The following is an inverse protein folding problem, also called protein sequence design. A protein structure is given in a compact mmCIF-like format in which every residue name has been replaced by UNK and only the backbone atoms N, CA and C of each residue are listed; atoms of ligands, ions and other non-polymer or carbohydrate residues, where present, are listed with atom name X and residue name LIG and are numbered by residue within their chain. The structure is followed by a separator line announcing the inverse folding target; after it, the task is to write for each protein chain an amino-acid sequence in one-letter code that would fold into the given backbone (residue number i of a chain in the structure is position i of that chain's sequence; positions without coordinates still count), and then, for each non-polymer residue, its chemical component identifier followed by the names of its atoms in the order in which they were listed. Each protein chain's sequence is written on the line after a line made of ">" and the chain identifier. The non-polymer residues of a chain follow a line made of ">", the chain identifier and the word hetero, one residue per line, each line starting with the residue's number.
data_IF_446199466875
#
_entry.id   IF_446199466875
#
_cell.length_a   1.000
_cell.length_b   1.000
_cell.length_c   1.000
_cell.angle_alpha   90.00
_cell.angle_beta   90.00
_cell.angle_gamma   90.00
#
_symmetry.space_group_name_H-M   'P 1'
#
loop_
_entity.id
_entity.type
_entity.pdbx_description
1 polymer ?
#
# COMPACT_ATOMS: atom_id res chain seq x y z
N UNK A 1 11.78 -11.67 17.31
CA UNK A 1 11.69 -10.20 16.68
C UNK A 1 10.78 -9.66 16.50
N UNK A 2 10.41 -8.56 16.34
CA UNK A 2 9.25 -7.91 15.98
C UNK A 2 9.07 -7.40 14.48
N UNK A 3 8.30 -7.42 13.88
CA UNK A 3 8.52 -6.97 12.54
C UNK A 3 7.98 -5.39 12.30
N UNK A 4 7.04 -5.29 13.04
CA UNK A 4 6.71 -3.84 13.20
C UNK A 4 6.88 -2.97 14.09
N UNK A 5 7.23 -2.06 14.51
CA UNK A 5 6.59 -0.97 16.18
C UNK A 5 6.48 0.16 15.21
N UNK A 6 5.77 0.38 16.27
CA UNK A 6 5.06 1.97 16.07
C UNK A 6 4.58 2.72 17.40
N UNK A 7 5.39 3.95 17.27
CA UNK A 7 4.86 4.63 18.88
C UNK A 7 5.04 5.90 18.78
N UNK A 8 3.80 6.43 19.47
CA UNK A 8 3.61 7.99 19.74
C UNK A 8 2.83 7.93 17.86
N UNK A 9 2.26 7.22 16.68
CA UNK A 9 2.14 7.74 15.64
C UNK A 9 0.63 8.59 15.19
N UNK A 10 1.24 9.92 15.01
CA UNK A 10 0.17 10.78 14.38
C UNK A 10 0.22 10.99 13.18
N UNK A 11 -0.93 11.41 12.48
CA UNK A 11 -1.47 12.35 11.36
C UNK A 11 -2.44 13.01 11.02
N UNK A 12 -1.36 14.12 10.88
CA UNK A 12 -2.83 15.48 10.70
C UNK A 12 -2.82 16.09 8.80
N UNK A 13 -4.16 16.55 9.03
CA UNK A 13 -4.22 17.19 7.82
C UNK A 13 -4.82 18.52 7.74
N UNK A 14 -4.08 18.90 6.91
CA UNK A 14 -4.90 20.99 6.90
C UNK A 14 -5.56 20.65 5.94
N UNK A 15 -7.36 20.67 6.27
CA UNK A 15 -8.19 21.04 5.56
C UNK A 15 -8.80 22.33 5.83
N UNK A 16 -9.17 22.91 4.09
CA UNK A 16 -9.41 24.51 3.85
C UNK A 16 -11.05 24.40 4.81
N UNK A 17 -10.74 25.55 5.25
CA UNK A 17 -12.67 26.06 5.77
C UNK A 17 -12.72 27.24 4.76
N UNK A 18 -14.11 27.24 4.04
CA UNK A 18 -14.22 28.67 3.00
C UNK A 18 -15.12 28.85 4.32
N UNK A 19 -14.59 30.86 4.27
CA UNK A 19 -15.95 31.24 5.06
C UNK A 19 -17.02 31.47 4.07
N UNK A 20 -18.13 31.47 4.74
CA UNK A 20 -19.70 32.07 4.24
C UNK A 20 -19.72 32.93 3.76
N UNK A 21 -20.14 33.50 2.55
CA UNK A 21 -20.30 34.58 1.80
C UNK A 21 -19.28 35.43 0.88
N UNK A 22 -19.95 36.39 -0.01
CA UNK A 22 -18.61 37.04 -0.90
C UNK A 22 -17.71 37.48 -0.44
N UNK A 23 -17.38 38.24 0.45
CA UNK A 23 -16.37 38.86 1.23
C UNK A 23 -15.58 37.46 2.37
N UNK A 24 -16.27 36.88 2.43
CA UNK A 24 -15.08 35.36 2.89
C UNK A 24 -14.65 35.15 2.11
N UNK A 25 -14.59 35.05 0.84
CA UNK A 25 -14.21 34.25 -0.09
C UNK A 25 -13.16 35.73 -0.82
N UNK A 26 -13.12 36.75 -0.61
CA UNK A 26 -11.99 37.96 -1.09
C UNK A 26 -11.60 37.80 -0.09
N UNK A 27 -11.55 37.09 1.43
CA UNK A 27 -10.43 37.06 2.68
C UNK A 27 -9.87 36.02 2.81
N UNK A 28 -10.18 35.08 2.00
CA UNK A 28 -9.91 33.68 2.28
C UNK A 28 -8.54 33.80 0.91
N UNK A 29 -8.98 34.41 -0.28
CA UNK A 29 -7.91 35.17 -1.14
C UNK A 29 -6.45 35.53 -0.17
N UNK A 30 -7.35 36.06 0.49
CA UNK A 30 -5.59 36.97 1.50
C UNK A 30 -5.49 36.17 2.65
N UNK A 31 -6.11 35.54 3.41
CA UNK A 31 -5.70 34.90 4.30
C UNK A 31 -6.56 33.56 4.75
N UNK A 32 -5.99 32.64 4.21
CA UNK A 32 -6.09 30.97 4.03
C UNK A 32 -6.38 30.50 5.36
N UNK A 33 -7.72 30.29 5.77
CA UNK A 33 -7.90 29.40 6.80
C UNK A 33 -7.95 28.16 7.10
N UNK A 34 -7.15 27.70 7.72
CA UNK A 34 -7.24 25.94 8.01
C UNK A 34 -7.75 25.30 8.60
N UNK A 35 -8.34 24.30 8.55
CA UNK A 35 -8.98 23.01 9.63
C UNK A 35 -7.98 22.20 10.30
N UNK A 36 -7.38 21.87 11.46
CA UNK A 36 -6.28 20.49 11.71
C UNK A 36 -7.59 19.96 11.52
N UNK A 37 -7.44 18.27 10.62
CA UNK A 37 -7.78 16.78 10.74
C UNK A 37 -7.10 15.74 11.22
N UNK A 38 -7.36 15.12 12.53
CA UNK A 38 -6.59 14.35 13.19
C UNK A 38 -6.87 13.20 12.39
N UNK A 39 -6.35 12.81 11.47
CA UNK A 39 -6.64 11.41 10.90
C UNK A 39 -5.93 10.06 12.07
N UNK A 40 -5.16 10.28 12.26
CA UNK A 40 -4.36 9.08 13.31
C UNK A 40 -4.10 10.29 14.78
N UNK A 41 -4.31 9.40 16.03
CA UNK A 41 -4.15 10.39 17.00
C UNK A 41 -3.37 9.11 17.99
N UNK A 42 -1.57 9.17 17.93
CA UNK A 42 -0.92 8.57 19.08
C UNK A 42 -1.44 7.62 19.15
N UNK A 43 -0.86 6.51 18.53
CA UNK A 43 -1.03 4.93 18.09
C UNK A 43 0.12 4.43 18.35
N UNK A 44 0.36 3.08 19.27
CA UNK A 44 1.19 2.56 19.60
C UNK A 44 1.29 1.13 19.57
N UNK A 45 2.30 0.45 18.83
CA UNK A 45 1.60 -1.15 19.15
C UNK A 45 2.72 -1.91 18.10
N UNK A 46 3.16 -3.12 18.46
CA UNK A 46 3.92 -4.17 17.92
C UNK A 46 3.40 -4.65 16.96
N UNK A 47 4.01 -5.87 16.23
CA UNK A 47 3.64 -6.59 15.50
C UNK A 47 5.01 -7.83 15.47
N UNK A 48 4.45 -9.13 15.75
CA UNK A 48 6.12 -9.47 15.42
C UNK A 48 5.99 -10.77 14.28
N UNK A 49 7.46 -11.07 13.97
CA UNK A 49 7.56 -11.70 12.87
C UNK A 49 6.57 -13.31 13.15
N UNK A 50 5.97 -13.31 11.67
CA UNK A 50 5.24 -14.33 11.27
C UNK A 50 3.35 -14.50 12.03
N UNK A 51 3.13 -13.36 13.05
CA UNK A 51 1.79 -12.89 13.23
C UNK A 51 0.72 -12.13 11.84
N UNK A 52 -0.29 -12.57 12.05
CA UNK A 52 -1.44 -12.30 11.59
C UNK A 52 -2.21 -11.28 12.44
N UNK A 53 -2.30 -9.83 11.88
CA UNK A 53 -3.41 -9.08 12.40
C UNK A 53 -4.54 -8.53 11.84
N UNK A 54 -5.59 -8.14 12.19
CA UNK A 54 -6.33 -7.89 11.80
C UNK A 54 -7.15 -6.01 12.15
N UNK A 55 -6.47 -5.11 11.53
CA UNK A 55 -6.78 -3.90 11.91
C UNK A 55 -8.22 -3.34 11.77
N UNK A 56 -8.83 -3.50 12.71
CA UNK A 56 -10.65 -3.11 12.16
C UNK A 56 -11.17 -1.76 12.94
N UNK A 57 -12.23 -1.40 12.49
CA UNK A 57 -12.77 0.30 13.04
C UNK A 57 -13.66 0.34 11.86
N UNK A 58 -14.18 1.63 12.48
CA UNK A 58 -15.22 2.51 11.38
C UNK A 58 -14.83 3.05 10.08
N UNK A 59 -15.38 3.33 9.25
CA UNK A 59 -14.91 4.31 8.28
C UNK A 59 -14.27 5.79 8.90
N UNK A 60 -13.59 6.25 8.54
CA UNK A 60 -12.89 7.51 8.81
C UNK A 60 -11.32 7.33 9.97
N UNK A 61 -12.06 6.08 10.39
CA UNK A 61 -10.68 6.15 12.11
C UNK A 61 -9.42 5.65 11.49
N UNK A 62 -9.24 6.31 10.56
CA UNK A 62 -7.75 6.32 10.14
C UNK A 62 -6.83 5.25 9.91
N UNK A 63 -7.89 4.16 9.49
CA UNK A 63 -7.17 3.02 9.34
C UNK A 63 -6.49 2.84 8.13
N UNK A 64 -6.46 3.14 6.96
CA UNK A 64 -5.95 3.62 5.60
C UNK A 64 -5.03 4.02 5.94
N UNK A 65 -5.15 5.66 6.38
CA UNK A 65 -4.23 6.00 7.03
C UNK A 65 -2.94 5.58 7.54
N UNK A 66 -3.23 4.71 8.48
CA UNK A 66 -2.11 4.24 9.07
C UNK A 66 -1.46 3.34 8.00
N UNK A 67 -2.04 2.35 7.51
CA UNK A 67 -1.33 1.34 6.53
C UNK A 67 -0.71 2.07 5.66
N UNK A 68 -0.96 3.04 5.25
CA UNK A 68 0.15 4.00 4.03
C UNK A 68 0.88 4.44 4.48
N UNK A 69 1.27 5.12 6.26
CA UNK A 69 2.40 5.35 6.85
C UNK A 69 3.49 4.38 7.09
N UNK A 70 2.83 3.02 7.59
CA UNK A 70 3.47 1.86 7.59
C UNK A 70 4.57 1.07 6.12
N UNK A 71 3.64 1.62 5.32
CA UNK A 71 4.06 1.17 3.71
C UNK A 71 5.00 2.10 3.44
N UNK A 72 4.98 3.70 4.06
CA UNK A 72 6.29 4.73 3.44
C UNK A 72 5.47 5.16 2.41
N UNK A 73 4.48 5.03 1.91
CA UNK A 73 3.57 5.83 1.33
C UNK A 73 3.18 7.23 1.32
N UNK A 74 2.75 7.40 2.89
CA UNK A 74 2.31 8.60 3.57
C UNK A 74 3.03 9.09 4.89
N UNK A 75 4.13 10.23 5.09
CA UNK A 75 4.58 10.58 6.27
C UNK A 75 4.08 10.57 7.15
N UNK A 76 4.16 10.14 8.54
CA UNK A 76 3.23 11.06 9.80
C UNK A 76 3.72 12.06 9.72
N UNK A 77 3.16 12.60 10.69
CA UNK A 77 2.79 13.85 11.28
C UNK A 77 4.21 13.97 12.44
N UNK A 78 3.81 13.15 13.28
CA UNK A 78 4.75 12.66 14.34
C UNK A 78 4.84 11.43 14.89
N UNK A 79 5.58 11.41 15.56
CA UNK A 79 6.03 9.61 16.05
C UNK A 79 7.09 8.91 15.06
N UNK A 80 7.40 7.04 15.51
CA UNK A 80 7.94 6.56 14.96
C UNK A 80 7.23 5.30 14.64
N UNK A 81 7.91 4.75 13.27
CA UNK A 81 7.69 3.79 12.30
C UNK A 81 8.86 2.64 12.37
N UNK A 82 8.99 1.71 12.16
CA UNK A 82 9.94 0.88 11.97
C UNK A 82 9.10 -0.48 11.42
N UNK A 83 9.97 -0.76 10.29
CA UNK A 83 9.06 -2.38 9.59
C UNK A 83 10.27 -2.67 8.60
N UNK A 84 10.43 -4.23 9.59
CA UNK A 84 11.81 -5.16 9.13
C UNK A 84 13.07 -4.41 9.24
N UNK A 85 13.10 -4.08 10.44
CA UNK A 85 14.11 -2.90 11.13
C UNK A 85 14.48 -1.83 10.58
N UNK A 86 13.64 -1.37 9.27
CA UNK A 86 14.23 -0.54 8.84
C UNK A 86 13.06 0.58 9.09
N UNK A 87 13.37 2.29 9.10
CA UNK A 87 12.29 3.37 8.43
C UNK A 87 11.60 3.62 7.23
N UNK A 88 10.73 3.78 7.18
CA UNK A 88 9.47 3.20 5.34
C UNK A 88 9.76 4.85 5.16
N UNK A 89 10.53 6.00 5.73
CA UNK A 89 10.25 7.41 5.27
C UNK A 89 11.50 7.29 5.00
N UNK A 90 12.80 6.95 5.60
CA UNK A 90 13.96 7.51 5.19
C UNK A 90 14.37 6.55 4.66
N UNK A 91 14.75 5.43 4.11
CA UNK A 91 14.69 4.72 3.44
C UNK A 91 14.20 3.84 2.18
N UNK A 92 13.20 4.46 1.30
CA UNK A 92 12.11 4.12 0.78
C UNK A 92 12.43 3.25 0.13
N UNK A 93 13.59 3.23 -0.90
CA UNK A 93 13.62 2.27 -2.14
C UNK A 93 14.07 1.18 -1.62
N UNK A 94 15.03 0.77 -0.72
CA UNK A 94 15.46 -0.22 0.21
C UNK A 94 13.97 -1.00 0.84
N UNK A 95 13.52 -0.40 1.47
CA UNK A 95 12.01 -0.98 1.93
C UNK A 95 11.31 -1.25 1.39
N UNK A 96 10.62 -0.80 0.03
CA UNK A 96 9.82 -1.11 -0.68
C UNK A 96 9.94 -2.56 -1.50
N UNK A 97 11.36 -2.96 -1.01
CA UNK A 97 11.75 -4.39 -1.92
C UNK A 97 11.65 -5.19 -0.47
N UNK A 98 11.18 -5.02 0.48
CA UNK A 98 11.15 -5.54 1.46
C UNK A 98 9.42 -5.84 2.21
N UNK A 99 8.38 -5.32 1.29
CA UNK A 99 6.76 -5.55 1.55
C UNK A 99 5.93 -5.57 0.56
N UNK A 100 5.70 -6.61 0.64
CA UNK A 100 4.17 -6.20 -0.33
C UNK A 100 2.89 -5.80 0.51
N UNK A 101 2.18 -4.98 -0.46
CA UNK A 101 1.22 -3.85 -0.23
C UNK A 101 -0.28 -4.70 -0.98
N UNK A 102 -1.58 -4.43 -0.73
CA UNK A 102 -2.50 -4.65 -1.34
C UNK A 102 -3.19 -3.32 -1.26
N UNK A 103 -4.08 -3.03 -2.04
CA UNK A 103 -4.54 -1.47 -1.88
C UNK A 103 -5.91 -2.18 -2.86
N UNK A 104 -7.26 -2.57 -2.05
CA UNK A 104 -8.47 -2.89 -2.76
C UNK A 104 -8.87 -2.12 -3.65
N UNK A 105 -8.66 -0.86 -3.97
CA UNK A 105 -9.23 0.02 -4.84
C UNK A 105 -8.51 0.47 -6.21
N UNK A 106 -7.18 0.15 -6.17
CA UNK A 106 -6.50 0.54 -7.52
C UNK A 106 -5.61 -1.40 -7.69
N UNK A 107 -5.89 -1.72 -9.46
CA UNK A 107 -4.71 -3.00 -9.63
C UNK A 107 -3.73 -2.61 -10.24
N UNK A 108 -2.77 -3.36 -9.35
CA UNK A 108 -0.96 -2.83 -9.94
C UNK A 108 -1.09 -3.71 -10.78
N UNK A 109 -2.02 -4.69 -11.36
CA UNK A 109 -1.66 -5.10 -12.73
C UNK A 109 -2.10 -4.38 -14.06
N UNK A 110 -1.33 -3.85 -14.89
CA UNK A 110 -2.10 -3.47 -16.02
C UNK A 110 -2.89 -3.27 -16.99
N UNK A 111 -4.06 -2.36 -16.76
CA UNK A 111 -5.73 -2.73 -17.21
C UNK A 111 -5.83 -3.56 -18.35
N UNK A 112 -5.54 -3.22 -19.22
CA UNK A 112 -5.08 -3.15 -20.72
C UNK A 112 -4.27 -4.21 -21.71
N UNK A 113 -3.55 -4.58 -20.44
CA UNK A 113 -2.35 -5.76 -21.36
C UNK A 113 -2.60 -7.09 -20.61
N UNK A 114 -2.43 -8.41 -21.22
CA UNK A 114 -1.92 -9.49 -20.64
C UNK A 114 -1.82 -9.70 -19.04
N UNK A 115 -2.23 -10.49 -18.33
CA UNK A 115 -1.89 -10.78 -16.80
C UNK A 115 -0.45 -11.00 -17.22
N UNK A 116 -0.32 -11.86 -17.59
CA UNK A 116 1.34 -12.33 -18.09
C UNK A 116 2.77 -11.34 -17.90
N UNK A 117 1.86 -10.58 -19.13
CA UNK A 117 2.74 -9.25 -19.64
C UNK A 117 3.00 -7.83 -18.21
N UNK A 118 1.60 -7.83 -17.70
CA UNK A 118 2.05 -7.26 -15.93
C UNK A 118 2.56 -7.55 -15.53
N UNK A 119 2.81 -9.49 -15.09
CA UNK A 119 3.74 -9.84 -14.54
C UNK A 119 5.27 -9.75 -15.00
N UNK A 120 5.43 -9.73 -15.88
CA UNK A 120 7.09 -9.67 -16.76
C UNK A 120 7.48 -8.36 -16.02
N UNK A 121 6.60 -7.13 -16.06
CA UNK A 121 6.49 -5.78 -15.80
C UNK A 121 7.17 -5.66 -14.09
N UNK A 122 5.83 -5.95 -13.23
CA UNK A 122 6.66 -6.56 -11.99
C UNK A 122 7.57 -6.70 -11.87
N UNK A 123 7.97 -8.37 -12.71
CA UNK A 123 9.61 -8.88 -12.09
C UNK A 123 10.85 -7.56 -12.81
N UNK A 124 10.27 -7.14 -13.69
CA UNK A 124 11.41 -5.98 -14.08
C UNK A 124 11.58 -4.56 -13.38
N UNK A 125 10.32 -4.10 -12.55
CA UNK A 125 10.18 -3.50 -11.50
C UNK A 125 11.22 -3.36 -10.13
N UNK A 126 10.81 -4.82 -10.13
CA UNK A 126 11.56 -5.07 -8.43
C UNK A 126 12.70 -5.73 -8.81
N UNK A 127 13.47 -5.73 -9.93
CA UNK A 127 14.75 -6.13 -10.27
C UNK A 127 14.69 -7.97 -10.11
N UNK A 128 13.47 -8.60 -10.03
CA UNK A 128 14.19 -9.77 -9.54
C UNK A 128 14.31 -11.00 -10.83
N UNK A 129 15.36 -12.00 -10.66
CA UNK A 129 16.14 -12.48 -11.59
C UNK A 129 15.17 -13.40 -12.37
N UNK A 130 15.55 -13.98 -13.37
CA UNK A 130 14.64 -15.36 -14.57
C UNK A 130 14.47 -16.21 -13.84
N UNK A 131 15.61 -16.89 -12.86
CA UNK A 131 15.88 -17.82 -11.77
C UNK A 131 14.40 -17.64 -10.45
N UNK A 132 14.86 -16.98 -10.12
CA UNK A 132 13.95 -17.03 -8.95
C UNK A 132 12.58 -16.77 -9.52
N UNK A 133 11.97 -16.00 -10.43
CA UNK A 133 10.74 -15.79 -11.36
C UNK A 133 10.27 -17.10 -11.90
N UNK A 134 11.27 -17.69 -12.10
CA UNK A 134 10.37 -19.16 -12.90
C UNK A 134 10.15 -19.72 -11.50
N UNK A 135 10.85 -20.35 -11.02
CA UNK A 135 10.95 -21.02 -9.52
C UNK A 135 9.78 -20.74 -8.92
N UNK A 136 9.19 -19.10 -8.63
CA UNK A 136 8.18 -19.21 -7.90
C UNK A 136 6.99 -18.98 -8.22
N UNK A 137 6.71 -18.69 -9.63
CA UNK A 137 5.45 -18.10 -10.60
C UNK A 137 5.22 -19.30 -10.75
N UNK A 138 5.67 -20.66 -11.20
CA UNK A 138 5.36 -21.66 -11.88
C UNK A 138 4.76 -22.59 -10.64
N UNK A 139 4.46 -22.24 -8.99
CA UNK A 139 4.00 -22.59 -7.51
C UNK A 139 3.02 -21.83 -7.58
N UNK A 140 3.21 -20.67 -7.51
CA UNK A 140 2.22 -19.36 -7.48
C UNK A 140 0.62 -19.46 -8.87
N UNK A 141 0.98 -19.53 -9.73
CA UNK A 141 0.16 -20.17 -10.80
C UNK A 141 -0.47 -21.18 -10.82
N UNK A 142 -0.16 -22.18 -9.70
CA UNK A 142 -0.93 -23.78 -9.51
C UNK A 142 -1.64 -22.99 -8.43
N UNK A 143 -1.43 -22.80 -7.76
CA UNK A 143 -1.32 -22.58 -6.04
C UNK A 143 -3.07 -21.57 -6.11
N UNK A 144 -3.18 -20.53 -7.23
CA UNK A 144 -4.20 -19.69 -6.97
C UNK A 144 -5.18 -20.13 -8.21
N UNK A 145 -4.82 -21.04 -9.04
CA UNK A 145 -5.24 -21.64 -10.40
C UNK A 145 -5.84 -20.43 -11.53
N UNK A 146 -4.90 -19.70 -11.81
CA UNK A 146 -4.69 -18.55 -12.40
C UNK A 146 -4.14 -19.07 -13.82
N UNK A 147 -3.42 -19.76 -14.61
CA UNK A 147 -3.19 -20.41 -15.54
C UNK A 147 -3.94 -20.06 -16.64
N UNK A 148 -5.52 -20.15 -16.74
CA UNK A 148 -6.59 -19.64 -17.67
C UNK A 148 -6.85 -18.77 -18.27
N UNK A 149 -5.73 -17.77 -17.12
CA UNK A 149 -6.02 -16.55 -17.08
C UNK A 149 -4.93 -15.52 -17.33
N UNK A 150 -3.86 -16.34 -17.85
CA UNK A 150 -2.64 -15.42 -17.93
C UNK A 150 -2.57 -14.45 -19.49
N UNK A 151 -3.23 -15.38 -20.23
CA UNK A 151 -3.46 -14.35 -21.56
C UNK A 151 -4.70 -13.43 -21.80
N UNK A 152 -5.34 -13.58 -20.61
CA UNK A 152 -6.17 -12.60 -20.92
C UNK A 152 -6.20 -11.18 -20.39
N UNK A 153 -6.35 -10.09 -21.09
CA UNK A 153 -6.47 -8.85 -20.58
C UNK A 153 -7.09 -8.70 -19.04
N UNK A 154 -6.37 -7.66 -17.61
CA UNK A 154 -7.11 -7.66 -16.88
C UNK A 154 -7.97 -7.17 -16.54
N UNK A 155 -8.29 -6.28 -17.66
CA UNK A 155 -9.97 -5.85 -17.62
C UNK A 155 -10.88 -6.66 -17.67
N UNK A 156 -10.70 -7.69 -18.68
CA UNK A 156 -12.07 -8.86 -18.76
C UNK A 156 -12.37 -10.04 -17.98
N UNK A 157 -11.38 -9.80 -16.40
CA UNK A 157 -11.44 -10.80 -15.23
C UNK A 157 -12.81 -10.43 -14.51
N UNK A 158 -13.15 -11.33 -14.07
CA UNK A 158 -13.58 -11.08 -12.71
C UNK A 158 -13.50 -10.26 -11.37
N UNK A 159 -13.73 -9.70 -10.41
CA UNK A 159 -13.11 -9.05 -9.39
C UNK A 159 -12.46 -10.77 -8.81
N UNK A 160 -12.92 -11.13 -8.51
CA UNK A 160 -12.42 -12.78 -7.86
C UNK A 160 -11.40 -13.44 -8.51
N UNK A 161 -11.63 -13.29 -9.77
CA UNK A 161 -10.43 -13.47 -11.09
C UNK A 161 -9.02 -12.40 -10.62
N UNK A 162 -9.21 -11.05 -10.42
CA UNK A 162 -8.29 -10.05 -10.53
C UNK A 162 -7.73 -10.30 -9.13
N UNK A 163 -8.27 -10.39 -8.39
CA UNK A 163 -8.00 -10.45 -6.81
C UNK A 163 -6.87 -11.57 -6.98
N UNK A 164 -7.13 -12.57 -7.21
CA UNK A 164 -6.28 -13.68 -7.63
C UNK A 164 -4.90 -13.35 -7.80
N UNK A 165 -5.08 -13.12 -9.27
CA UNK A 165 -4.11 -12.52 -10.40
C UNK A 165 -3.21 -11.20 -9.57
N UNK A 166 -4.21 -10.40 -8.95
CA UNK A 166 -3.19 -9.07 -7.65
C UNK A 166 -2.12 -9.45 -6.61
N UNK A 167 -3.09 -11.22 -6.30
CA UNK A 167 -1.94 -11.64 -4.97
C UNK A 167 -0.85 -12.82 -5.57
N UNK A 168 -1.27 -12.97 -6.71
CA UNK A 168 -0.23 -13.68 -7.41
C UNK A 168 1.04 -12.61 -8.05
N UNK A 169 0.82 -11.94 -8.68
CA UNK A 169 2.03 -11.05 -8.97
C UNK A 169 2.76 -10.29 -8.50
N UNK A 170 1.98 -10.05 -6.93
CA UNK A 170 2.98 -9.60 -5.57
C UNK A 170 4.02 -10.52 -4.80
N UNK A 171 3.95 -12.04 -4.69
CA UNK A 171 4.01 -13.32 -4.35
C UNK A 171 5.24 -13.40 -5.39
N UNK A 172 5.16 -13.07 -6.46
CA UNK A 172 6.22 -13.69 -7.60
C UNK A 172 7.16 -12.58 -7.80
N UNK A 173 6.92 -11.15 -7.47
CA UNK A 173 7.63 -9.80 -7.25
C UNK A 173 8.63 -9.76 -6.20
N UNK A 174 8.11 -10.60 -4.91
CA UNK A 174 9.55 -10.73 -3.57
C UNK A 174 9.79 -11.54 -3.73
N UNK A 175 11.30 -11.31 -3.48
CA UNK A 175 11.94 -12.07 -2.86
C UNK A 175 11.39 -13.03 -2.00
N UNK A 176 10.81 -14.00 -1.56
CA UNK A 176 10.64 -14.78 0.08
C UNK A 176 12.26 -14.71 0.79
N UNK A 177 12.67 -14.19 1.13
CA UNK A 177 13.82 -14.51 1.82
C UNK A 177 13.23 -15.65 3.23
#
# INVERSE_FOLDING_TARGET
>A
MNAIEVNGLRKEFKAYSSRSGLSGAFRDLFTRNYKIVQAVNDISFTVRQGEMVGYIGENGAGKSTTIKMLTGILTPTSGGIVVNSMNPHKEREKFVQTIGVVFGQRSQLWWDIAVQESFRLLKKVYKVSDAHYNEHMDHVIKSLDIAPLLDKPVRKLSLGQRMRCERSGKLASHPLA
#
